data_IF_014129308126
#
_entry.id   IF_014129308126
#
_cell.length_a   1.000
_cell.length_b   1.000
_cell.length_c   1.000
_cell.angle_alpha   90.00
_cell.angle_beta   90.00
_cell.angle_gamma   90.00
#
_symmetry.space_group_name_H-M   'P 1'
#
loop_
_entity.id
_entity.type
_entity.pdbx_description
1 polymer ?
#
# COMPACT_ATOMS: atom_id res chain seq x y z
N UNK A 1 14.24 -7.13 -18.11
CA UNK A 1 14.06 -7.60 -16.62
C UNK A 1 12.66 -8.42 -16.83
N UNK A 2 13.34 -9.62 -16.98
CA UNK A 2 12.23 -10.93 -17.50
C UNK A 2 11.92 -11.02 -16.11
N UNK A 3 10.77 -10.03 -15.75
CA UNK A 3 9.27 -10.92 -15.07
C UNK A 3 9.37 -12.18 -15.26
N UNK A 4 9.05 -13.56 -14.20
CA UNK A 4 8.42 -14.28 -15.03
C UNK A 4 7.29 -13.87 -15.89
N UNK A 5 7.46 -14.72 -17.18
CA UNK A 5 6.45 -14.32 -18.21
C UNK A 5 5.10 -15.21 -17.82
N UNK A 6 5.06 -15.97 -17.25
CA UNK A 6 3.46 -16.27 -16.19
C UNK A 6 3.01 -15.41 -15.29
N UNK A 7 3.83 -14.65 -14.31
CA UNK A 7 3.45 -13.49 -13.65
C UNK A 7 2.98 -12.13 -14.42
N UNK A 8 3.89 -11.87 -15.69
CA UNK A 8 3.67 -10.61 -16.25
C UNK A 8 2.32 -11.05 -17.17
N UNK A 9 2.08 -11.89 -17.50
CA UNK A 9 0.61 -12.18 -18.24
C UNK A 9 -0.18 -12.15 -17.70
N UNK A 10 -0.37 -13.14 -16.09
CA UNK A 10 -1.83 -12.48 -15.17
C UNK A 10 -1.79 -11.51 -15.30
N UNK A 11 -0.76 -10.47 -14.36
CA UNK A 11 -0.98 -9.57 -14.31
C UNK A 11 -1.74 -8.44 -15.83
N UNK A 12 -1.25 -8.61 -16.74
CA UNK A 12 -1.59 -8.10 -17.90
C UNK A 12 -2.99 -8.24 -18.32
N UNK A 13 -3.19 -9.59 -17.93
CA UNK A 13 -5.00 -9.90 -18.55
C UNK A 13 -5.97 -10.22 -17.48
N UNK A 14 -5.79 -9.84 -16.23
CA UNK A 14 -6.37 -9.55 -15.13
C UNK A 14 -7.50 -8.20 -15.23
N UNK A 15 -8.58 -7.94 -15.06
CA UNK A 15 -9.28 -7.07 -14.99
C UNK A 15 -8.72 -5.85 -14.29
N UNK A 16 -8.92 -4.83 -14.36
CA UNK A 16 -8.73 -3.81 -13.16
C UNK A 16 -9.65 -3.71 -11.42
N UNK A 17 -10.76 -4.63 -12.09
CA UNK A 17 -11.48 -5.19 -10.31
C UNK A 17 -10.63 -6.31 -9.85
N UNK A 18 -10.31 -6.97 -10.64
CA UNK A 18 -9.42 -8.11 -10.60
C UNK A 18 -7.90 -7.89 -10.14
N UNK A 19 -7.55 -7.48 -10.39
CA UNK A 19 -5.85 -6.46 -10.30
C UNK A 19 -6.40 -5.69 -8.89
N UNK A 20 -7.23 -5.21 -8.34
CA UNK A 20 -7.65 -4.50 -7.12
C UNK A 20 -7.77 -5.56 -6.45
N UNK A 21 -8.68 -6.31 -6.20
CA UNK A 21 -8.80 -7.59 -5.62
C UNK A 21 -7.75 -8.28 -5.13
N UNK A 22 -6.63 -8.63 -6.21
CA UNK A 22 -5.55 -9.39 -5.91
C UNK A 22 -4.67 -8.67 -4.75
N UNK A 23 -4.31 -7.66 -5.15
CA UNK A 23 -3.59 -6.60 -4.61
C UNK A 23 -3.97 -6.27 -3.20
N UNK A 24 -5.25 -6.45 -3.03
CA UNK A 24 -5.82 -6.28 -1.82
C UNK A 24 -5.54 -7.78 -0.95
N UNK A 25 -6.16 -8.61 -1.24
CA UNK A 25 -5.61 -10.16 -0.78
C UNK A 25 -4.66 -9.80 -0.82
N UNK A 26 -3.39 -9.81 -0.87
CA UNK A 26 -1.94 -10.01 -1.14
C UNK A 26 -1.44 -9.08 0.27
N UNK A 27 -2.05 -7.55 0.53
CA UNK A 27 -1.92 -6.81 1.36
C UNK A 27 -2.15 -7.39 2.78
N UNK A 28 -3.40 -8.06 2.96
CA UNK A 28 -3.92 -8.69 3.85
C UNK A 28 -3.14 -10.32 4.86
N UNK A 29 -2.55 -10.36 4.01
CA UNK A 29 -1.79 -12.04 3.69
C UNK A 29 -0.30 -11.27 4.42
N UNK A 30 -0.27 -10.10 4.06
CA UNK A 30 1.62 -9.40 4.78
C UNK A 30 0.86 -8.76 6.05
N UNK A 31 -0.15 -8.65 6.12
CA UNK A 31 -0.68 -7.82 7.41
C UNK A 31 -0.76 -8.94 8.54
N UNK A 32 -1.37 -10.28 8.09
CA UNK A 32 -1.69 -11.56 8.61
C UNK A 32 -0.09 -12.10 8.85
N UNK A 33 0.89 -12.37 8.29
CA UNK A 33 2.46 -12.57 8.38
C UNK A 33 2.68 -11.75 9.56
N UNK A 34 2.47 -10.62 9.57
CA UNK A 34 3.31 -9.75 10.38
C UNK A 34 2.86 -9.82 11.70
N UNK A 35 0.84 -10.32 11.87
CA UNK A 35 0.44 -10.45 12.93
C UNK A 35 1.21 -11.64 14.12
N UNK A 36 1.37 -12.75 13.15
CA UNK A 36 1.77 -14.23 13.33
C UNK A 36 3.04 -14.07 14.02
N UNK A 37 3.81 -13.12 13.79
CA UNK A 37 5.14 -12.89 13.77
C UNK A 37 5.61 -11.71 14.99
N UNK A 38 4.74 -10.50 15.23
CA UNK A 38 4.54 -9.94 16.56
C UNK A 38 4.03 -10.90 17.51
N UNK A 39 2.92 -11.78 17.46
CA UNK A 39 1.98 -12.60 18.34
C UNK A 39 3.87 -13.57 19.16
N UNK A 40 4.26 -14.00 18.26
CA UNK A 40 4.71 -15.14 18.48
C UNK A 40 6.39 -14.38 19.17
N UNK A 41 6.59 -13.26 18.67
CA UNK A 41 8.02 -12.90 19.21
C UNK A 41 7.51 -11.93 20.45
N UNK A 42 5.98 -11.55 20.76
CA UNK A 42 5.92 -10.84 22.20
C UNK A 42 6.23 -9.28 21.92
N UNK A 43 5.87 -8.81 20.06
CA UNK A 43 6.29 -7.22 20.01
C UNK A 43 5.10 -6.37 20.00
N UNK A 44 4.58 -5.35 20.69
CA UNK A 44 3.82 -4.59 20.57
C UNK A 44 3.71 -4.23 18.78
N UNK A 45 2.71 -4.00 18.45
CA UNK A 45 2.80 -3.35 16.80
C UNK A 45 2.40 -2.01 17.54
N UNK A 46 2.33 -1.43 17.91
CA UNK A 46 1.45 0.26 18.08
C UNK A 46 1.57 0.79 17.26
N UNK A 47 0.49 0.75 16.43
CA UNK A 47 0.21 1.40 15.29
C UNK A 47 -0.55 2.61 15.71
N UNK A 48 -1.49 3.70 14.47
CA UNK A 48 -2.26 4.64 15.09
C UNK A 48 -3.48 4.69 16.44
N UNK A 49 -3.48 5.45 17.07
CA UNK A 49 -4.95 5.05 18.13
C UNK A 49 -5.60 5.90 18.24
N UNK A 50 -6.59 5.82 17.44
CA UNK A 50 -8.43 7.09 17.25
C UNK A 50 -9.18 7.18 17.96
N UNK A 51 -9.39 8.22 18.47
CA UNK A 51 -9.93 8.54 19.27
C UNK A 51 -11.51 9.96 19.00
N UNK A 52 -11.91 9.12 17.73
CA UNK A 52 -13.25 9.80 16.51
C UNK A 52 -14.26 8.36 16.47
N UNK A 53 -15.52 9.32 16.63
CA UNK A 53 -16.62 7.81 15.75
C UNK A 53 -16.16 6.92 15.21
N UNK A 54 -17.02 6.47 14.97
CA UNK A 54 -16.78 4.70 13.85
C UNK A 54 -17.25 5.36 12.06
N UNK A 55 -18.05 6.79 12.15
CA UNK A 55 -18.25 7.16 10.87
C UNK A 55 -17.12 8.42 10.46
N UNK A 56 -17.00 8.54 11.56
CA UNK A 56 -15.15 9.83 11.21
C UNK A 56 -14.37 9.09 10.81
N UNK A 57 -13.79 8.00 11.47
CA UNK A 57 -12.70 6.72 11.29
C UNK A 57 -13.06 6.27 9.84
N UNK A 58 -13.90 6.06 9.32
CA UNK A 58 -14.40 5.13 8.32
C UNK A 58 -13.90 6.25 7.57
N UNK A 59 -14.38 7.43 7.10
CA UNK A 59 -14.51 9.30 6.17
C UNK A 59 -12.89 9.11 6.08
N UNK A 60 -12.48 9.44 7.06
CA UNK A 60 -10.98 10.04 7.45
C UNK A 60 -10.15 8.60 7.16
N UNK A 61 -9.95 7.73 7.93
CA UNK A 61 -9.21 6.88 7.72
C UNK A 61 -9.00 6.39 6.21
N UNK A 62 -10.28 5.85 6.16
CA UNK A 62 -10.65 4.72 5.28
C UNK A 62 -10.62 5.54 3.40
N UNK A 63 -11.05 6.70 3.64
CA UNK A 63 -11.14 7.54 2.14
C UNK A 63 -10.18 8.73 2.48
N UNK A 64 -10.19 9.79 2.95
CA UNK A 64 -9.62 11.09 2.80
C UNK A 64 -8.05 10.95 3.00
N UNK A 65 -7.75 10.09 3.85
CA UNK A 65 -5.99 10.02 4.45
C UNK A 65 -5.43 9.16 3.18
N UNK A 66 -6.25 7.81 2.34
CA UNK A 66 -5.92 7.23 1.36
C UNK A 66 -5.73 8.12 -0.26
N UNK A 67 -6.79 9.15 -0.37
CA UNK A 67 -6.38 10.17 -1.39
C UNK A 67 -5.27 11.23 -1.53
N UNK A 68 -4.86 11.49 -0.18
CA UNK A 68 -3.89 12.56 0.15
C UNK A 68 -2.62 11.89 -0.08
N UNK A 69 -2.49 10.58 1.13
CA UNK A 69 -1.41 10.01 0.76
C UNK A 69 -0.93 9.32 -0.77
N UNK A 70 -1.88 8.63 -1.01
CA UNK A 70 -1.41 8.38 -2.86
C UNK A 70 -1.48 9.21 -3.78
N UNK A 71 -1.76 10.36 -3.41
CA UNK A 71 -1.47 11.94 -4.52
C UNK A 71 -0.22 11.88 -3.88
N UNK A 72 0.28 12.10 -2.20
CA UNK A 72 1.69 12.47 -1.92
C UNK A 72 2.82 11.64 -2.49
N UNK A 73 2.32 10.07 -2.53
CA UNK A 73 3.24 9.08 -2.07
C UNK A 73 3.71 8.67 -3.73
N UNK A 74 2.53 8.39 -4.05
CA UNK A 74 2.81 7.77 -5.54
C UNK A 74 2.70 8.25 -6.60
N UNK A 75 2.20 9.72 -6.75
CA UNK A 75 1.98 10.96 -7.57
C UNK A 75 3.29 11.54 -7.57
N UNK A 76 3.49 12.17 -6.38
CA UNK A 76 4.67 13.66 -6.11
C UNK A 76 6.19 13.03 -5.51
N UNK A 77 6.05 11.87 -5.09
CA UNK A 77 7.05 11.49 -4.43
C UNK A 77 8.05 10.63 -5.78
N UNK A 78 7.02 9.44 -6.20
CA UNK A 78 7.70 8.89 -7.69
C UNK A 78 7.92 10.30 -8.82
N UNK A 79 7.08 10.65 -9.40
CA UNK A 79 7.25 12.01 -10.01
C UNK A 79 9.18 13.02 -9.75
N UNK A 80 9.02 13.17 -8.19
CA UNK A 80 10.36 13.33 -7.82
C UNK A 80 11.34 12.80 -7.81
N UNK A 81 11.61 11.55 -7.67
CA UNK A 81 12.66 10.17 -7.73
C UNK A 81 12.46 9.75 -9.33
N UNK A 82 11.72 10.06 -9.90
CA UNK A 82 12.25 9.73 -11.26
C UNK A 82 13.08 10.67 -11.75
N UNK A 83 13.05 11.93 -11.75
CA UNK A 83 14.38 13.16 -11.50
C UNK A 83 15.73 12.94 -11.59
N UNK A 84 15.58 11.63 -10.76
CA UNK A 84 17.21 11.44 -10.88
C UNK A 84 17.43 10.13 -11.73
N UNK A 85 18.41 10.38 -12.55
CA UNK A 85 18.65 9.67 -13.66
C UNK A 85 18.64 8.25 -13.24
N UNK A 86 18.99 7.86 -12.16
CA UNK A 86 19.67 6.39 -11.73
C UNK A 86 18.25 5.71 -11.61
N UNK A 87 17.42 6.05 -10.74
CA UNK A 87 16.76 5.64 -10.45
C UNK A 87 15.36 5.31 -11.14
N UNK A 88 15.15 6.72 -12.45
CA UNK A 88 14.33 6.37 -13.41
C UNK A 88 14.82 5.32 -14.14
N UNK A 89 16.03 4.85 -14.23
CA UNK A 89 16.43 3.77 -15.16
C UNK A 89 16.52 2.52 -14.28
N UNK A 90 15.70 2.67 -13.30
CA UNK A 90 15.96 1.08 -12.45
C UNK A 90 14.54 1.11 -11.37
N UNK A 91 13.34 0.99 -12.22
CA UNK A 91 11.78 0.85 -11.41
C UNK A 91 11.81 -0.04 -10.47
N UNK A 92 12.59 -1.02 -9.77
CA UNK A 92 12.86 -1.93 -8.71
C UNK A 92 13.28 -1.11 -7.82
N UNK A 93 14.22 -0.91 -8.02
CA UNK A 93 14.84 0.56 -7.17
C UNK A 93 14.15 1.40 -6.86
N UNK A 94 13.58 1.99 -7.82
CA UNK A 94 12.37 3.62 -7.25
C UNK A 94 11.51 2.60 -6.39
N UNK A 95 10.98 1.82 -6.67
CA UNK A 95 9.77 0.94 -6.11
C UNK A 95 10.52 1.19 -4.26
N UNK A 96 10.95 0.32 -4.24
CA UNK A 96 12.14 0.32 -3.12
C UNK A 96 12.66 1.49 -1.92
N UNK A 97 12.58 2.33 -3.08
CA UNK A 97 13.55 3.75 -1.99
C UNK A 97 11.92 4.47 -1.71
N UNK A 98 10.87 4.38 -2.70
CA UNK A 98 9.55 5.29 -2.81
C UNK A 98 8.91 4.38 -1.27
N UNK A 99 8.69 3.51 -1.18
CA UNK A 99 8.46 2.36 -0.11
C UNK A 99 9.03 2.37 1.18
N UNK A 100 10.21 2.75 1.01
CA UNK A 100 11.09 3.06 2.11
C UNK A 100 10.47 4.51 2.71
N UNK A 101 10.59 5.68 1.98
CA UNK A 101 10.41 7.04 2.35
C UNK A 101 8.64 6.63 3.32
N UNK A 102 7.95 6.13 2.73
CA UNK A 102 6.63 6.02 3.10
C UNK A 102 6.45 5.39 3.93
N UNK A 103 7.46 3.90 4.36
CA UNK A 103 7.13 3.42 5.94
C UNK A 103 7.34 4.41 6.65
N UNK A 104 8.86 5.40 6.33
CA UNK A 104 9.53 5.89 7.77
C UNK A 104 8.60 7.30 7.81
N UNK A 105 7.67 7.13 6.83
CA UNK A 105 6.86 8.75 7.33
C UNK A 105 5.89 8.24 8.18
N UNK A 106 5.44 6.72 8.62
CA UNK A 106 4.79 6.12 9.89
C UNK A 106 5.10 5.72 11.08
N UNK A 107 6.38 7.08 11.49
CA UNK A 107 6.34 6.78 12.77
C UNK A 107 6.12 6.47 14.23
N UNK A 108 5.52 4.89 14.28
CA UNK A 108 4.59 4.76 15.53
C UNK A 108 5.36 3.71 15.98
N UNK A 109 6.29 2.73 15.39
CA UNK A 109 6.81 1.75 15.83
C UNK A 109 7.92 1.08 14.81
N UNK A 110 9.04 0.47 15.11
CA UNK A 110 9.42 -0.23 14.11
C UNK A 110 8.88 -1.38 13.37
N UNK A 111 7.94 -1.96 13.65
CA UNK A 111 7.36 -2.98 13.04
C UNK A 111 5.88 -2.45 12.43
N UNK A 112 5.73 -1.23 12.68
CA UNK A 112 4.26 -0.41 11.83
C UNK A 112 5.19 0.13 10.95
N UNK A 113 6.49 0.89 10.92
CA UNK A 113 7.13 1.27 9.80
C UNK A 113 7.66 0.32 8.42
N UNK A 114 7.71 -1.13 9.42
CA UNK A 114 8.22 -2.22 8.67
C UNK A 114 6.57 -3.07 7.98
N UNK A 115 5.74 -2.38 8.15
CA UNK A 115 4.61 -2.99 7.70
C UNK A 115 4.27 -2.36 6.72
N UNK A 116 4.59 -0.88 7.09
CA UNK A 116 3.93 0.27 6.07
C UNK A 116 4.91 0.52 4.79
N UNK A 117 5.83 0.14 4.92
CA UNK A 117 6.79 -0.11 4.14
C UNK A 117 6.87 -1.24 3.06
N UNK A 118 5.96 -2.59 3.55
CA UNK A 118 5.36 -4.01 3.15
C UNK A 118 4.10 -3.37 2.47
N UNK A 119 3.37 -2.55 2.52
CA UNK A 119 1.89 -2.05 2.31
C UNK A 119 2.90 -0.81 0.95
N UNK A 120 3.90 -0.51 1.16
CA UNK A 120 4.20 0.82 0.27
C UNK A 120 5.04 0.27 -1.05
N UNK A 121 5.30 -1.22 -0.67
CA UNK A 121 5.87 -1.96 -1.80
C UNK A 121 5.00 -2.16 -2.78
N UNK A 122 3.78 -2.87 -2.05
CA UNK A 122 2.47 -2.93 -2.84
C UNK A 122 1.89 -1.93 -3.89
N UNK A 123 1.25 -0.59 -3.12
CA UNK A 123 1.10 0.18 -3.65
C UNK A 123 2.07 1.07 -4.80
N UNK A 124 3.17 1.14 -4.21
CA UNK A 124 4.77 1.75 -5.57
C UNK A 124 4.29 0.77 -6.74
N UNK A 125 4.61 -0.80 -6.14
CA UNK A 125 4.66 -1.55 -7.57
C UNK A 125 3.35 -1.56 -8.54
N UNK A 126 2.18 -1.46 -8.06
CA UNK A 126 0.85 -1.20 -8.88
C UNK A 126 0.72 0.47 -9.44
N UNK A 127 1.44 1.37 -8.76
CA UNK A 127 1.60 2.82 -9.66
C UNK A 127 2.64 2.51 -10.76
N UNK A 128 3.94 2.10 -10.84
CA UNK A 128 4.88 2.32 -11.53
C UNK A 128 4.54 0.77 -12.21
N UNK A 129 3.87 -0.01 -12.47
CA UNK A 129 3.65 -1.71 -12.97
C UNK A 129 2.62 -1.98 -13.37
N UNK A 130 1.78 -0.85 -13.14
CA UNK A 130 0.24 -1.29 -13.53
C UNK A 130 -0.14 -0.97 -14.87
N UNK A 131 -0.07 -1.74 -16.09
CA UNK A 131 -0.56 -1.37 -17.35
C UNK A 131 -1.93 -0.80 -17.45
N UNK A 132 -2.55 0.77 -17.82
CA UNK A 132 -3.79 1.03 -17.69
C UNK A 132 -4.62 0.63 -18.79
N UNK A 133 -5.84 -0.32 -18.06
CA UNK A 133 -6.83 -0.20 -18.99
C UNK A 133 -7.87 0.32 -19.23
N UNK A 134 -8.94 0.17 -17.77
CA UNK A 134 -10.38 1.35 -17.85
C UNK A 134 -9.63 2.48 -17.05
N UNK A 135 -8.95 1.91 -15.94
CA UNK A 135 -8.41 2.96 -14.64
C UNK A 135 -6.69 3.11 -14.55
N UNK A 136 -6.88 4.55 -14.50
CA UNK A 136 -5.33 5.15 -14.00
C UNK A 136 -4.65 4.16 -13.39
N UNK A 137 -3.66 4.23 -12.89
CA UNK A 137 -2.51 3.72 -11.71
C UNK A 137 -2.96 4.22 -10.28
N UNK A 138 -3.22 6.02 -10.45
CA UNK A 138 -3.93 6.79 -9.34
C UNK A 138 -4.92 6.05 -8.79
N UNK A 139 -6.15 5.73 -9.57
CA UNK A 139 -7.30 4.74 -9.31
C UNK A 139 -7.07 3.86 -8.67
N UNK A 140 -6.41 2.71 -9.45
CA UNK A 140 -6.20 1.75 -9.18
C UNK A 140 -5.38 1.75 -7.80
N UNK A 141 -4.10 2.69 -7.18
CA UNK A 141 -3.59 2.46 -6.27
C UNK A 141 -4.85 3.05 -5.07
N UNK A 142 -5.34 4.14 -5.27
CA UNK A 142 -6.19 5.07 -4.25
C UNK A 142 -7.53 3.68 -4.24
N UNK A 143 -8.00 2.88 -5.18
CA UNK A 143 -9.02 1.59 -4.86
C UNK A 143 -8.51 0.37 -3.63
N UNK A 144 -7.01 0.28 -3.88
CA UNK A 144 -6.13 -0.56 -3.52
C UNK A 144 -6.30 -0.02 -1.86
N UNK A 145 -5.48 1.26 -1.81
CA UNK A 145 -5.15 1.63 -0.36
C UNK A 145 -6.73 1.94 0.57
N UNK A 146 -7.73 2.45 0.00
CA UNK A 146 -9.14 2.78 0.45
C UNK A 146 -10.18 1.60 0.79
N UNK A 147 -9.83 0.38 0.18
CA UNK A 147 -10.56 -0.77 0.66
C UNK A 147 -9.58 -1.47 1.92
N UNK A 148 -8.62 -1.24 1.61
CA UNK A 148 -7.49 -1.83 3.01
C UNK A 148 -7.83 -1.05 4.29
N UNK A 149 -7.77 0.33 4.18
CA UNK A 149 -8.15 0.95 5.70
C UNK A 149 -9.55 1.01 5.19
N UNK A 150 -10.19 0.92 4.72
CA UNK A 150 -11.95 0.94 5.58
C UNK A 150 -11.99 -0.45 6.28
N UNK A 151 -11.33 -1.79 5.55
CA UNK A 151 -11.81 -3.08 5.91
C UNK A 151 -10.73 -3.12 7.17
N UNK A 152 -9.64 -2.17 7.46
CA UNK A 152 -9.09 -2.27 8.55
C UNK A 152 -9.49 -1.61 10.23
N UNK A 153 -10.31 -0.29 9.25
CA UNK A 153 -10.94 0.41 10.04
C UNK A 153 -12.22 -0.15 10.90
N UNK A 154 -13.02 -1.16 9.73
CA UNK A 154 -14.32 -1.84 10.19
C UNK A 154 -13.76 -2.86 11.79
N UNK A 155 -12.47 -3.74 11.00
CA UNK A 155 -12.58 -4.49 11.99
C UNK A 155 -12.20 -3.96 13.32
N UNK A 156 -11.53 -2.94 13.44
CA UNK A 156 -10.93 -1.64 14.50
C UNK A 156 -12.40 -1.48 15.26
N UNK A 157 -13.44 -0.95 14.81
CA UNK A 157 -14.72 -0.33 15.17
C UNK A 157 -15.11 -1.87 15.80
N UNK A 158 -15.07 -2.94 15.30
CA UNK A 158 -16.18 -4.52 15.67
C UNK A 158 -15.51 -5.04 16.90
N UNK A 159 -13.68 -5.19 16.95
CA UNK A 159 -12.93 -5.76 17.93
C UNK A 159 -12.44 -5.08 18.71
N UNK A 160 -12.60 -3.64 18.77
CA UNK A 160 -12.70 -2.28 20.16
C UNK A 160 -14.00 -2.37 20.49
#
# INVERSE_FOLDING_TARGET
MKINKIFYNYINNVSDFGYILTMVVFSFLIDNVIAIYTNISNINFNGPKFDMSPILMLILVGIISPVFETYLYQVVLIYLLKKINYLNNHKILLIIVASIIFGISHCYSYIYIFSTFLAGLILNYSYVFYKNKTLTPFKIVLSIHSIHNIINALLLIIFN
#
